data_IF_710746934274
#
_entry.id   IF_710746934274
#
_cell.length_a   1.000
_cell.length_b   1.000
_cell.length_c   1.000
_cell.angle_alpha   90.00
_cell.angle_beta   90.00
_cell.angle_gamma   90.00
#
_symmetry.space_group_name_H-M   'P 1'
#
loop_
_entity.id
_entity.type
_entity.pdbx_description
1 polymer ?
#
# COMPACT_ATOMS: atom_id res chain seq x y z
N UNK A 1 -1.00 18.24 -4.53
CA UNK A 1 -0.41 17.27 -4.73
C UNK A 1 -0.96 16.07 -3.42
N UNK A 2 -1.86 15.73 -3.74
CA UNK A 2 -2.47 14.38 -2.33
C UNK A 2 -0.77 13.70 -2.01
N UNK A 3 -0.88 13.59 -0.79
CA UNK A 3 0.80 13.09 -0.42
C UNK A 3 0.28 11.64 -0.33
N UNK A 4 0.20 10.38 -1.57
CA UNK A 4 -0.42 9.31 -1.32
C UNK A 4 0.67 8.32 -0.41
N UNK A 5 1.72 8.70 0.12
CA UNK A 5 2.11 8.09 1.39
C UNK A 5 1.11 8.13 2.29
N UNK A 6 0.91 9.46 2.50
CA UNK A 6 -0.28 10.25 4.02
C UNK A 6 -1.08 9.60 3.91
N UNK A 7 -2.37 9.51 2.81
CA UNK A 7 -3.25 8.89 2.78
C UNK A 7 -3.69 7.68 2.47
N UNK A 8 -2.12 6.97 2.03
CA UNK A 8 -2.11 5.29 2.10
C UNK A 8 -1.84 4.68 3.60
N UNK A 9 -1.29 5.63 4.49
CA UNK A 9 -1.39 5.59 5.68
C UNK A 9 -2.44 5.59 7.00
N UNK A 10 -3.21 6.39 6.34
CA UNK A 10 -4.30 6.61 7.06
C UNK A 10 -5.45 5.64 6.76
N UNK A 11 -5.32 4.68 5.67
CA UNK A 11 -6.14 3.53 5.41
C UNK A 11 -5.37 2.73 5.87
N UNK A 12 -4.14 2.27 5.95
CA UNK A 12 -3.69 1.46 7.00
C UNK A 12 -4.25 1.56 8.20
N UNK A 13 -4.15 2.17 8.66
CA UNK A 13 -3.94 3.01 10.39
C UNK A 13 -5.29 1.77 10.97
N UNK A 14 -6.52 1.91 10.61
CA UNK A 14 -7.61 0.93 11.61
C UNK A 14 -7.34 -0.28 11.22
N UNK A 15 -6.26 -0.99 10.98
CA UNK A 15 -6.24 -2.29 10.64
C UNK A 15 -5.06 -2.38 11.68
N UNK A 16 -4.01 -1.87 12.35
CA UNK A 16 -2.96 -2.22 13.51
C UNK A 16 -4.07 -2.24 14.64
N UNK A 17 -3.99 -3.71 14.62
CA UNK A 17 -4.34 -4.31 16.16
C UNK A 17 -4.28 -3.58 17.08
N UNK A 18 -2.89 -3.04 17.17
CA UNK A 18 -2.16 -2.94 18.97
C UNK A 18 -2.40 -1.04 18.64
N UNK A 19 -2.97 -0.38 19.85
CA UNK A 19 -2.32 1.47 19.60
C UNK A 19 -0.92 1.61 20.30
N UNK A 20 -0.22 0.76 20.57
CA UNK A 20 1.41 1.04 20.36
C UNK A 20 2.03 1.45 19.05
N UNK A 21 1.96 2.62 19.05
CA UNK A 21 3.20 3.45 17.86
C UNK A 21 2.19 3.00 16.54
N UNK A 22 0.31 3.35 16.50
CA UNK A 22 -0.05 2.69 15.60
C UNK A 22 0.09 3.50 14.09
N UNK A 23 0.24 4.22 14.06
CA UNK A 23 0.61 5.98 13.53
C UNK A 23 1.96 5.71 12.71
N UNK A 24 2.42 5.45 13.66
CA UNK A 24 4.04 5.37 13.08
C UNK A 24 4.49 4.00 11.86
N UNK A 25 3.66 2.89 12.77
CA UNK A 25 3.44 1.76 11.81
C UNK A 25 2.55 1.40 10.88
N UNK A 26 1.43 2.06 10.59
CA UNK A 26 0.80 2.25 9.47
C UNK A 26 1.95 4.00 8.10
N UNK A 27 2.45 4.44 9.25
CA UNK A 27 3.41 5.58 7.93
C UNK A 27 4.40 4.25 7.38
N UNK A 28 5.03 3.12 8.35
CA UNK A 28 6.14 2.30 7.67
C UNK A 28 5.88 1.68 6.46
N UNK A 29 4.08 0.88 6.88
CA UNK A 29 3.72 -0.56 5.99
C UNK A 29 3.30 0.79 4.42
N UNK A 30 2.93 2.26 4.77
CA UNK A 30 2.89 2.79 3.32
C UNK A 30 4.34 3.47 2.72
N UNK A 31 5.09 3.17 3.97
CA UNK A 31 6.37 3.73 3.10
C UNK A 31 7.17 2.26 1.86
N UNK A 32 6.85 1.08 2.97
CA UNK A 32 6.87 -0.19 1.90
C UNK A 32 6.72 -0.18 0.28
N UNK A 33 5.06 0.35 0.59
CA UNK A 33 4.93 0.47 -0.45
C UNK A 33 5.56 1.11 -1.43
N UNK A 34 5.48 2.85 -1.10
CA UNK A 34 6.72 3.47 -1.57
C UNK A 34 7.36 3.06 -2.32
N UNK A 35 8.26 2.49 -1.20
CA UNK A 35 10.05 1.92 -2.02
C UNK A 35 9.65 0.67 -2.81
N UNK A 36 8.20 0.32 -2.73
CA UNK A 36 8.52 -0.99 -3.75
C UNK A 36 7.97 -0.27 -5.36
N UNK A 37 7.64 0.92 -5.23
CA UNK A 37 7.30 1.64 -6.40
C UNK A 37 5.51 1.11 -6.76
N UNK A 38 4.97 1.18 -5.57
CA UNK A 38 3.76 0.67 -5.29
C UNK A 38 3.13 1.69 -5.77
N UNK A 39 3.10 2.79 -4.67
CA UNK A 39 2.00 3.93 -4.94
C UNK A 39 1.91 5.11 -6.02
N UNK A 40 1.04 6.05 -6.47
CA UNK A 40 0.84 6.80 -7.26
C UNK A 40 1.92 7.50 -7.43
N UNK A 41 2.25 8.26 -8.83
CA UNK A 41 3.65 9.14 -9.09
C UNK A 41 5.14 8.20 -8.25
N UNK A 42 5.11 7.17 -8.22
CA UNK A 42 6.46 6.63 -7.99
C UNK A 42 6.83 5.76 -9.21
N UNK A 43 8.40 5.23 -8.99
CA UNK A 43 8.91 4.97 -10.38
C UNK A 43 8.61 3.15 -9.76
N UNK A 44 8.07 2.02 -10.84
CA UNK A 44 8.00 1.19 -10.52
C UNK A 44 9.48 0.38 -10.39
N UNK A 45 9.93 -0.35 -9.02
CA UNK A 45 11.23 -0.35 -9.13
C UNK A 45 10.93 -2.27 -9.06
N UNK A 46 10.10 -2.93 -9.45
CA UNK A 46 9.64 -4.14 -9.52
C UNK A 46 8.72 -4.68 -10.78
N UNK A 47 9.46 -5.46 -11.60
CA UNK A 47 8.99 -6.22 -12.77
C UNK A 47 8.11 -7.13 -12.48
N UNK A 48 6.84 -7.05 -11.41
CA UNK A 48 6.47 -8.33 -11.04
C UNK A 48 4.64 -8.24 -12.40
N UNK A 49 4.99 -9.30 -12.96
CA UNK A 49 3.40 -9.14 -13.84
C UNK A 49 2.23 -9.63 -13.09
N UNK A 50 1.95 -9.47 -11.86
CA UNK A 50 0.62 -9.11 -10.92
C UNK A 50 0.59 -7.88 -10.94
N UNK A 51 -1.30 -7.84 -10.92
CA UNK A 51 -1.67 -6.95 -10.79
C UNK A 51 -1.31 -5.69 -9.53
N UNK A 52 -1.59 -4.37 -9.62
CA UNK A 52 -0.37 -3.61 -8.42
C UNK A 52 -1.68 -3.94 -7.46
N UNK A 53 -2.50 -3.79 -7.40
CA UNK A 53 -3.39 -4.58 -6.29
C UNK A 53 -3.08 -5.15 -5.46
N UNK A 54 -2.54 -6.60 -6.32
CA UNK A 54 -2.19 -8.10 -5.88
C UNK A 54 -0.51 -7.93 -5.70
N UNK A 55 0.22 -7.01 -6.17
CA UNK A 55 1.48 -6.43 -5.21
C UNK A 55 1.65 -5.75 -4.56
N UNK A 56 0.23 -4.95 -4.11
CA UNK A 56 0.23 -4.39 -3.04
C UNK A 56 0.08 -5.04 -1.51
N UNK A 57 -1.10 -6.16 -2.07
CA UNK A 57 -1.46 -7.35 -1.10
C UNK A 57 0.13 -8.24 -0.74
N UNK A 58 0.41 -8.18 -1.43
CA UNK A 58 2.04 -8.82 -0.85
C UNK A 58 2.97 -8.44 -0.06
N UNK A 59 3.12 -6.67 -0.33
CA UNK A 59 4.21 -6.47 1.15
C UNK A 59 2.83 -5.89 2.00
N UNK A 60 1.64 -5.56 2.03
CA UNK A 60 1.20 -5.85 2.97
C UNK A 60 1.26 -6.70 3.91
N UNK A 61 1.15 -8.04 3.38
CA UNK A 61 0.72 -9.37 3.88
C UNK A 61 2.59 -9.75 4.97
N UNK A 62 2.95 -8.76 4.34
CA UNK A 62 4.28 -9.26 5.89
C UNK A 62 4.40 -8.63 6.84
N UNK A 63 3.54 -7.52 6.82
CA UNK A 63 2.57 -6.68 8.17
C UNK A 63 1.69 -7.01 8.91
N UNK A 64 0.83 -7.76 8.07
CA UNK A 64 -0.30 -7.48 8.21
C UNK A 64 -1.13 -8.99 7.92
N UNK A 65 -1.81 -9.38 8.14
CA UNK A 65 -3.02 -10.89 8.14
C UNK A 65 -3.39 -10.41 6.32
N UNK A 66 -3.70 -11.67 5.88
CA UNK A 66 -3.42 -11.81 4.47
C UNK A 66 -5.26 -10.97 3.57
N UNK A 67 -6.40 -11.43 5.01
CA UNK A 67 -7.13 -10.65 3.96
C UNK A 67 -7.22 -9.19 4.41
N UNK A 68 -6.75 -8.53 5.38
CA UNK A 68 -6.52 -6.80 5.83
C UNK A 68 -5.67 -6.56 4.42
N UNK A 69 -4.76 -6.88 4.34
CA UNK A 69 -3.79 -6.65 3.23
C UNK A 69 -4.15 -6.23 2.07
N UNK A 70 -5.40 -7.35 1.31
CA UNK A 70 -5.94 -7.78 0.30
C UNK A 70 -7.14 -6.73 0.33
N UNK A 71 -8.02 -6.07 1.39
CA UNK A 71 -8.88 -5.02 1.91
C UNK A 71 -8.13 -3.84 2.10
N UNK A 72 -7.10 -3.73 1.89
CA UNK A 72 -6.39 -2.19 1.73
C UNK A 72 -5.98 -2.40 0.25
N UNK A 73 -5.21 -3.09 0.09
CA UNK A 73 -4.73 -3.00 -1.32
C UNK A 73 -6.25 -2.57 -2.26
N UNK A 74 -7.05 -3.12 -2.25
CA UNK A 74 -8.31 -2.86 -2.82
C UNK A 74 -9.20 -1.16 -2.44
N UNK A 75 -8.74 -0.82 -1.34
CA UNK A 75 -9.23 0.71 -0.98
C UNK A 75 -7.95 1.43 -1.34
N UNK A 76 -6.70 1.11 -1.79
CA UNK A 76 -6.05 1.77 -2.15
C UNK A 76 -5.77 2.15 -3.38
N UNK A 77 -6.57 1.30 -4.47
CA UNK A 77 -6.68 0.99 -5.95
C UNK A 77 -7.74 1.76 -6.32
N UNK A 78 -8.87 1.42 -5.31
CA UNK A 78 -10.28 2.39 -5.33
C UNK A 78 -10.24 3.72 -5.59
N UNK A 79 -9.04 4.33 -4.60
CA UNK A 79 -9.03 5.80 -4.26
C UNK A 79 -7.68 6.10 -5.63
N UNK A 80 -7.14 4.98 -6.24
CA UNK A 80 -6.13 5.81 -7.11
C UNK A 80 -4.93 6.01 -6.67
N UNK A 81 -4.55 5.93 -5.46
CA UNK A 81 -3.35 5.60 -4.44
C UNK A 81 -2.34 4.51 -5.27
N UNK A 82 -2.79 3.75 -5.87
CA UNK A 82 -1.64 2.74 -6.33
C UNK A 82 -1.20 3.55 -7.76
N UNK A 83 -0.23 2.91 -8.39
CA UNK A 83 0.17 3.19 -9.35
C UNK A 83 -0.52 2.85 -10.79
N UNK A 84 -0.98 3.26 -11.51
CA UNK A 84 -1.71 2.90 -12.84
C UNK A 84 -0.86 1.77 -13.57
N UNK A 85 -1.42 0.46 -13.35
CA UNK A 85 -1.11 -0.59 -14.74
C UNK A 85 -0.31 0.05 -15.87
N UNK A 86 1.14 0.07 -16.54
CA UNK A 86 1.64 0.26 -16.96
C UNK A 86 1.07 -0.89 -18.39
N UNK A 87 0.58 0.00 -19.25
CA UNK A 87 0.09 -0.97 -20.08
C UNK A 87 0.88 -1.22 -21.08
N UNK A 88 1.27 -2.23 -21.30
CA UNK A 88 2.38 -3.28 -21.81
C UNK A 88 2.35 -2.77 -23.90
#
# INVERSE_FOLDING_TARGET
>A
MTDALADAAVIIEPYISSDFKRQPRALGAAEDLRNAGLLAGCEPTTRSPLPVEEQAANILGCRLDWPAAVEIAGKLGARGLLREAVAA
#
